data_IF_547180107942
#
_entry.id   IF_547180107942
#
_cell.length_a   1.000
_cell.length_b   1.000
_cell.length_c   1.000
_cell.angle_alpha   90.00
_cell.angle_beta   90.00
_cell.angle_gamma   90.00
#
_symmetry.space_group_name_H-M   'P 1'
#
loop_
_entity.id
_entity.type
_entity.pdbx_description
1 polymer ?
#
# COMPACT_ATOMS: atom_id res chain seq x y z
N UNK A 1 18.24 -11.35 9.43
CA UNK A 1 18.77 -10.31 9.52
C UNK A 1 17.01 -9.51 10.49
N UNK A 2 16.75 -8.50 10.90
CA UNK A 2 15.67 -7.41 11.49
C UNK A 2 15.16 -7.20 10.36
N UNK A 3 13.99 -7.28 10.14
CA UNK A 3 12.92 -6.63 9.45
C UNK A 3 13.16 -5.22 10.03
N UNK A 4 12.91 -4.51 8.85
CA UNK A 4 12.81 -2.60 8.95
C UNK A 4 11.94 -2.42 8.68
N UNK A 5 11.51 -1.20 9.03
CA UNK A 5 9.84 -0.65 8.79
C UNK A 5 10.43 -0.29 7.86
N UNK A 6 8.57 0.02 7.01
CA UNK A 6 8.49 0.94 5.98
C UNK A 6 8.96 2.46 5.52
N UNK A 7 8.49 2.86 7.60
CA UNK A 7 9.30 4.74 7.35
C UNK A 7 10.71 4.64 6.74
N UNK A 8 11.77 3.43 7.37
CA UNK A 8 13.01 3.58 7.30
C UNK A 8 13.11 3.41 5.73
N UNK A 9 12.86 2.83 4.91
CA UNK A 9 12.36 2.15 3.40
C UNK A 9 12.44 3.04 2.73
N UNK A 10 11.22 3.88 2.79
CA UNK A 10 10.07 5.09 1.81
C UNK A 10 11.15 6.48 2.41
N UNK A 11 11.30 6.86 1.20
CA UNK A 11 11.49 8.59 1.29
C UNK A 11 10.34 9.16 1.69
N UNK A 12 9.01 8.84 1.37
CA UNK A 12 7.91 9.97 1.56
C UNK A 12 6.58 8.55 1.96
N UNK A 13 5.88 8.69 2.86
CA UNK A 13 4.30 8.30 2.66
C UNK A 13 3.74 9.40 2.43
N UNK A 14 2.66 9.68 1.83
CA UNK A 14 1.65 10.76 1.76
C UNK A 14 0.04 9.90 2.18
N UNK A 15 -0.91 10.49 2.82
CA UNK A 15 -2.04 9.75 2.41
C UNK A 15 -2.88 11.19 1.63
N UNK A 16 -3.50 10.51 0.59
CA UNK A 16 -4.43 12.03 0.28
C UNK A 16 -6.58 10.90 0.08
N UNK A 17 -6.84 11.91 0.56
CA UNK A 17 -8.95 11.44 0.59
C UNK A 17 -8.54 11.16 -1.23
N UNK A 18 -9.98 10.19 -1.16
CA UNK A 18 -9.75 9.40 -2.92
C UNK A 18 -11.49 9.22 -3.19
N UNK A 19 -12.12 9.78 -1.57
CA UNK A 19 -13.62 9.64 -1.39
C UNK A 19 -14.27 9.76 0.04
N UNK A 20 -15.67 9.66 -0.16
CA UNK A 20 -16.24 9.86 1.06
C UNK A 20 -16.01 8.35 2.36
N UNK A 21 -15.47 7.39 1.67
CA UNK A 21 -15.20 6.34 2.24
C UNK A 21 -13.76 5.84 2.07
N UNK A 22 -12.92 6.54 1.30
CA UNK A 22 -11.52 6.17 0.55
C UNK A 22 -10.61 7.00 0.79
N UNK A 23 -8.94 6.32 1.39
CA UNK A 23 -7.77 6.80 1.07
C UNK A 23 -6.86 6.54 0.88
N UNK A 24 -6.30 6.75 -0.20
CA UNK A 24 -4.90 5.97 -0.60
C UNK A 24 -3.95 6.88 -0.07
N UNK A 25 -2.55 5.99 0.20
CA UNK A 25 -1.18 6.28 0.17
C UNK A 25 -0.71 6.01 -0.89
N UNK A 26 0.26 7.03 -0.85
CA UNK A 26 1.23 7.20 -1.95
C UNK A 26 2.86 6.60 -1.04
N UNK A 27 2.88 5.77 -1.49
CA UNK A 27 4.27 5.39 -0.81
C UNK A 27 5.91 5.13 -1.82
N UNK A 28 6.65 6.36 -1.85
CA UNK A 28 8.04 6.75 -2.83
C UNK A 28 9.00 6.04 -2.03
N UNK A 29 9.49 5.19 -2.95
CA UNK A 29 11.14 4.64 -2.89
C UNK A 29 12.46 5.16 -3.57
N UNK A 30 13.63 4.91 -2.40
CA UNK A 30 14.88 6.13 -3.22
C UNK A 30 15.02 5.26 -4.39
N UNK A 31 15.04 3.74 -4.21
CA UNK A 31 15.31 3.22 -5.26
C UNK A 31 14.62 1.72 -5.90
N UNK A 32 14.35 1.41 -6.87
CA UNK A 32 13.83 0.47 -7.68
C UNK A 32 14.40 -1.11 -6.98
N UNK A 33 15.30 -1.47 -6.65
CA UNK A 33 15.22 -2.55 -5.62
C UNK A 33 14.29 -2.41 -4.69
N UNK A 34 14.49 -1.00 -3.79
CA UNK A 34 13.67 -1.46 -2.54
C UNK A 34 12.56 -1.63 -2.93
N UNK A 35 11.91 -1.09 -3.65
CA UNK A 35 10.11 -0.92 -4.19
C UNK A 35 9.92 -2.54 -4.60
N UNK A 36 10.75 -3.19 -5.32
CA UNK A 36 10.77 -4.78 -5.74
C UNK A 36 10.72 -5.77 -4.42
N UNK A 37 11.70 -5.25 -3.24
CA UNK A 37 12.50 -5.90 -1.99
C UNK A 37 10.62 -5.82 -1.48
N UNK A 38 10.02 -4.24 -0.91
CA UNK A 38 9.17 -4.41 -0.49
C UNK A 38 7.62 -5.37 -1.19
N UNK A 39 7.42 -4.60 -2.35
CA UNK A 39 6.37 -5.49 -3.08
C UNK A 39 6.85 -7.03 -3.12
N UNK A 40 7.72 -7.96 -3.66
CA UNK A 40 7.71 -9.16 -2.68
C UNK A 40 7.76 -9.56 -1.81
N UNK A 41 7.76 -8.81 -0.69
CA UNK A 41 7.61 -8.90 0.53
C UNK A 41 5.69 -9.15 1.12
N UNK A 42 4.89 -8.78 0.67
CA UNK A 42 4.01 -8.82 0.48
C UNK A 42 3.31 -7.82 1.64
N UNK A 43 4.26 -7.16 2.52
CA UNK A 43 3.73 -6.33 3.17
C UNK A 43 2.78 -5.40 3.76
N UNK A 44 2.73 -4.78 2.13
CA UNK A 44 1.68 -3.66 2.01
C UNK A 44 0.37 -4.44 1.65
N UNK A 45 0.58 -5.64 1.04
CA UNK A 45 -1.25 -6.63 0.60
C UNK A 45 -1.42 -6.84 2.30
N UNK A 46 -0.19 -7.21 3.46
CA UNK A 46 -1.24 -7.50 4.52
C UNK A 46 -1.31 -6.68 4.96
N UNK A 47 -0.83 -5.74 5.04
CA UNK A 47 -1.26 -4.26 5.69
C UNK A 47 -2.68 -4.07 5.45
N UNK A 48 -3.14 -3.84 3.99
CA UNK A 48 -4.58 -3.72 3.58
C UNK A 48 -5.29 -4.65 3.99
N UNK A 49 -5.12 -5.57 3.86
CA UNK A 49 -5.58 -7.02 4.51
C UNK A 49 -6.55 -6.56 6.12
N UNK A 50 -5.55 -6.68 7.09
CA UNK A 50 -5.24 -6.11 8.26
C UNK A 50 -6.50 -5.07 8.51
N UNK A 51 -6.41 -3.72 7.67
CA UNK A 51 -6.70 -2.42 8.14
C UNK A 51 -8.45 -3.18 7.11
N UNK A 52 -8.66 -3.70 5.99
CA UNK A 52 -10.09 -4.17 6.14
C UNK A 52 -10.86 -5.05 7.00
N UNK A 53 -9.93 -5.88 7.83
CA UNK A 53 -10.75 -6.44 8.89
C UNK A 53 -11.26 -5.99 10.31
N UNK A 54 -10.55 -4.63 10.33
CA UNK A 54 -10.76 -3.42 11.54
C UNK A 54 -11.33 -2.51 11.25
N UNK A 55 -12.24 -2.01 10.24
CA UNK A 55 -12.92 -0.96 9.61
C UNK A 55 -14.79 -1.94 9.94
N UNK A 56 -15.19 -1.02 10.56
CA UNK A 56 -16.70 -1.24 10.60
C UNK A 56 -17.79 -0.94 10.00
N UNK A 57 -17.79 -0.42 9.00
CA UNK A 57 -18.56 -0.13 7.27
C UNK A 57 -17.58 0.80 6.02
N UNK A 58 -18.21 0.80 5.03
CA UNK A 58 -18.21 -0.70 4.24
C UNK A 58 -16.94 0.00 3.10
N UNK A 59 -16.03 -1.39 3.01
CA UNK A 59 -14.88 -1.66 2.14
C UNK A 59 -13.82 -0.48 1.50
N UNK A 60 -13.30 -0.39 2.54
CA UNK A 60 -11.64 0.89 1.88
C UNK A 60 -11.08 -0.42 0.63
N UNK A 61 -11.63 0.52 -0.59
CA UNK A 61 -10.79 0.47 -1.91
C UNK A 61 -9.45 1.14 -1.77
N UNK A 62 -9.02 -0.18 -1.80
CA UNK A 62 -7.13 0.23 -1.93
C UNK A 62 -6.79 -0.21 -3.49
N UNK A 63 -6.22 0.59 -4.17
CA UNK A 63 -5.17 0.72 -5.56
C UNK A 63 -4.31 0.59 -5.40
N UNK A 64 -3.03 -0.29 -5.36
CA UNK A 64 -1.94 -0.16 -5.88
C UNK A 64 -1.59 0.08 -7.18
N UNK A 65 -1.31 1.43 -7.35
CA UNK A 65 -0.94 1.84 -8.77
C UNK A 65 0.67 1.73 -9.16
N UNK A 66 0.85 0.89 -9.68
CA UNK A 66 2.41 0.86 -10.13
C UNK A 66 2.17 1.43 -11.28
N UNK A 67 3.11 2.59 -11.63
CA UNK A 67 3.39 3.51 -12.43
C UNK A 67 3.65 2.40 -14.44
N UNK A 68 4.13 0.82 -14.06
CA UNK A 68 3.92 -0.02 -14.98
C UNK A 68 3.09 -0.63 -14.96
N UNK A 69 1.92 -1.31 -14.22
CA UNK A 69 0.89 -1.93 -14.17
C UNK A 69 -0.24 -1.23 -13.34
N UNK A 70 -0.98 -1.13 -14.72
CA UNK A 70 -2.35 -1.08 -12.99
C UNK A 70 -3.12 -2.26 -12.98
N UNK A 71 -3.18 -2.75 -11.81
CA UNK A 71 -3.71 -3.99 -11.20
C UNK A 71 -5.01 -3.34 -10.24
N UNK A 72 -6.39 -3.50 -10.98
CA UNK A 72 -7.03 -2.88 -10.30
C UNK A 72 -7.44 -4.48 -9.43
N UNK A 73 -6.73 -4.70 -8.64
CA UNK A 73 -7.66 -6.23 -7.85
C UNK A 73 -8.59 -5.61 -7.17
N UNK A 74 -9.86 -5.87 -8.26
CA UNK A 74 -11.05 -6.02 -7.90
C UNK A 74 -11.03 -7.99 -7.29
N UNK A 75 -11.01 -8.02 -6.15
CA UNK A 75 -11.52 -9.29 -6.34
C UNK A 75 -13.25 -9.28 -5.70
N UNK A 76 -14.01 -10.45 -6.45
CA UNK A 76 -15.20 -10.10 -6.20
C UNK A 76 -16.12 -9.72 -5.13
#
# INVERSE_FOLDING_TARGET
MPAKKLSELARTIRSKNAGVNEITFDVVFRTAEIYEQVKRSGALTLSIAVARRLAPSPRPFFVESDPEQIAVDQCP
#
